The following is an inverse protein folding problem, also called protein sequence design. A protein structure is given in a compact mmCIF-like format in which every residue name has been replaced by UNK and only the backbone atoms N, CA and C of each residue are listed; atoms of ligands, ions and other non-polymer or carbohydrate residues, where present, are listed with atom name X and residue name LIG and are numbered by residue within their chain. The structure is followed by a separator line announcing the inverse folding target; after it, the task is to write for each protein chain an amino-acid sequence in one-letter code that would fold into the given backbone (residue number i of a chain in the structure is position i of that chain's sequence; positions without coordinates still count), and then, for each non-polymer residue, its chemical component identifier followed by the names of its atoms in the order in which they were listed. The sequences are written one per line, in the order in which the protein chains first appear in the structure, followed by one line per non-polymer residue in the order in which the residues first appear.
data_IF_571089324599
#
_entry.id   IF_571089324599
#
_cell.length_a   1.000
_cell.length_b   1.000
_cell.length_c   1.000
_cell.angle_alpha   90.00
_cell.angle_beta   90.00
_cell.angle_gamma   90.00
#
_symmetry.space_group_name_H-M   'P 1'
#
loop_
_entity.id
_entity.type
_entity.pdbx_description
1 polymer ?
#
# COMPACT_ATOMS: atom_id res chain seq x y z
N UNK A 1 -18.14 49.35 4.83
CA UNK A 1 -17.06 49.61 5.01
C UNK A 1 -16.60 48.50 5.86
N UNK A 2 -16.71 48.27 6.45
CA UNK A 2 -16.98 46.71 7.86
C UNK A 2 -17.27 45.43 7.00
N UNK A 3 -17.66 45.45 6.45
CA UNK A 3 -17.48 43.96 5.49
C UNK A 3 -15.97 43.50 4.89
N UNK A 4 -15.37 44.69 4.37
CA UNK A 4 -14.18 44.67 3.83
C UNK A 4 -13.15 44.55 4.41
N UNK A 5 -13.39 44.64 5.97
CA UNK A 5 -12.49 44.01 7.39
C UNK A 5 -13.01 42.54 7.81
N UNK A 6 -14.07 42.42 7.39
CA UNK A 6 -14.09 40.96 7.79
C UNK A 6 -13.69 39.83 6.56
N UNK A 7 -13.83 40.62 5.22
CA UNK A 7 -13.04 39.67 4.01
C UNK A 7 -11.87 39.36 4.16
N UNK A 8 -11.33 40.70 5.13
CA UNK A 8 -10.04 40.68 5.04
C UNK A 8 -9.32 39.74 6.40
N UNK A 9 -10.08 39.94 7.33
CA UNK A 9 -9.88 39.03 8.36
C UNK A 9 -10.03 37.42 7.91
N UNK A 10 -11.52 37.14 7.31
CA UNK A 10 -11.14 35.45 6.85
C UNK A 10 -10.45 35.00 5.74
N UNK A 11 -9.10 36.00 4.76
CA UNK A 11 -8.08 35.78 4.02
C UNK A 11 -7.02 35.95 5.08
N UNK A 12 -6.87 36.48 6.33
CA UNK A 12 -5.89 36.03 6.97
C UNK A 12 -5.88 34.69 7.40
N UNK A 13 -7.12 34.74 8.07
CA UNK A 13 -7.27 33.34 8.84
C UNK A 13 -7.36 32.06 8.23
N UNK A 14 -7.62 32.64 6.84
CA UNK A 14 -7.48 31.03 5.81
C UNK A 14 -5.62 30.93 5.48
N UNK A 15 -4.95 32.14 5.21
CA UNK A 15 -3.63 31.89 5.58
C UNK A 15 -2.94 31.32 6.05
N UNK A 16 -3.50 31.55 7.75
CA UNK A 16 -2.69 31.31 8.59
C UNK A 16 -2.73 29.78 8.56
N UNK A 17 -4.08 29.14 8.39
CA UNK A 17 -4.37 28.05 8.34
C UNK A 17 -3.48 27.14 7.26
N UNK A 18 -3.58 27.97 6.24
CA UNK A 18 -2.64 26.94 4.86
C UNK A 18 -1.33 27.02 5.58
N UNK A 19 -0.74 28.44 5.88
CA UNK A 19 0.80 28.09 6.75
C UNK A 19 1.37 27.16 7.81
N UNK A 20 0.10 27.29 8.34
CA UNK A 20 0.18 25.89 9.34
C UNK A 20 -0.05 24.99 8.90
N UNK A 21 -1.07 24.43 7.72
CA UNK A 21 -1.11 22.94 7.20
C UNK A 21 0.46 22.76 6.48
N UNK A 22 0.99 23.36 6.13
CA UNK A 22 2.31 23.52 5.05
C UNK A 22 3.04 23.38 6.06
N UNK A 23 3.26 24.20 7.27
CA UNK A 23 3.95 23.97 8.48
C UNK A 23 4.15 22.26 8.92
N UNK A 24 2.92 22.26 9.29
CA UNK A 24 2.76 20.82 9.74
C UNK A 24 3.28 19.88 9.08
N UNK A 25 2.73 20.03 7.57
CA UNK A 25 3.48 18.55 6.56
C UNK A 25 4.93 18.89 6.29
N UNK A 26 5.54 20.15 6.39
CA UNK A 26 7.03 20.22 6.65
C UNK A 26 7.64 20.12 7.26
N UNK A 27 7.25 19.96 8.87
CA UNK A 27 7.39 19.42 10.11
C UNK A 27 7.53 17.72 9.97
N UNK A 28 6.31 17.22 9.26
CA UNK A 28 6.58 15.61 9.29
C UNK A 28 7.80 15.01 8.67
N UNK A 29 8.09 15.77 7.42
CA UNK A 29 8.94 15.61 6.77
C UNK A 29 10.68 15.93 7.21
N UNK A 30 10.57 16.90 7.92
CA UNK A 30 11.97 17.03 8.79
C UNK A 30 12.40 16.29 10.18
N UNK A 31 11.84 15.70 10.85
CA UNK A 31 11.87 14.66 12.32
C UNK A 31 12.18 13.53 12.38
N UNK A 32 13.06 12.96 11.70
CA UNK A 32 13.68 11.46 11.52
C UNK A 32 14.38 11.57 12.89
N UNK A 33 14.42 12.23 14.14
CA UNK A 33 15.17 12.20 15.31
C UNK A 33 14.09 11.80 16.45
N UNK A 34 14.19 11.21 17.24
CA UNK A 34 13.71 10.25 18.66
C UNK A 34 12.16 11.19 19.17
N UNK A 35 11.86 10.22 19.45
CA UNK A 35 10.94 9.78 20.99
C UNK A 35 9.53 10.12 20.44
N UNK A 36 8.47 8.88 20.09
CA UNK A 36 6.98 9.10 19.64
C UNK A 36 6.45 8.72 18.48
N UNK A 37 5.62 7.56 18.38
CA UNK A 37 4.86 7.00 17.54
C UNK A 37 4.34 8.02 17.05
N UNK A 38 4.17 7.79 15.61
CA UNK A 38 2.92 8.58 14.85
C UNK A 38 1.85 8.28 13.96
N UNK A 39 1.00 8.92 14.55
CA UNK A 39 -0.41 8.59 14.47
C UNK A 39 -0.85 8.50 13.20
N UNK A 40 -1.04 7.85 12.66
CA UNK A 40 -1.78 7.64 11.08
C UNK A 40 -3.41 7.56 10.97
N UNK A 41 -4.19 7.84 10.45
CA UNK A 41 -5.44 8.00 10.06
C UNK A 41 -6.53 6.47 10.56
N UNK A 42 -7.20 6.31 11.52
CA UNK A 42 -7.82 4.52 11.94
C UNK A 42 -7.24 4.69 13.27
N UNK A 43 -6.35 5.21 13.88
CA UNK A 43 -6.14 4.90 15.54
C UNK A 43 -4.89 4.39 15.89
N UNK A 44 -4.25 3.52 14.81
CA UNK A 44 -3.46 2.47 15.38
C UNK A 44 -2.14 3.33 15.39
N UNK A 45 -0.96 2.89 16.71
CA UNK A 45 -0.06 3.77 16.54
C UNK A 45 1.01 2.47 15.84
N UNK A 46 2.20 3.40 15.24
CA UNK A 46 3.50 2.17 14.91
C UNK A 46 4.46 2.21 16.30
N UNK A 47 4.44 1.22 16.59
CA UNK A 47 5.60 0.96 17.96
C UNK A 47 6.97 1.40 17.25
N UNK A 48 7.20 2.57 18.50
CA UNK A 48 8.34 3.40 18.07
C UNK A 48 9.92 2.67 18.28
N UNK A 49 10.02 1.03 18.25
CA UNK A 49 11.23 0.13 18.04
C UNK A 49 10.96 -0.62 16.65
N UNK A 50 9.87 0.10 15.96
CA UNK A 50 10.41 -0.35 14.69
C UNK A 50 11.55 -0.22 13.46
N UNK A 51 12.24 -0.55 13.03
CA UNK A 51 13.19 -0.17 12.07
C UNK A 51 12.21 0.64 11.37
N UNK A 52 13.57 1.83 10.33
CA UNK A 52 12.74 2.94 9.70
C UNK A 52 12.14 2.28 8.37
N UNK A 53 13.06 1.31 8.04
CA UNK A 53 11.93 0.58 6.73
C UNK A 53 11.25 -0.04 7.01
N UNK A 54 10.77 -0.32 8.47
CA UNK A 54 9.72 -1.10 8.26
C UNK A 54 8.71 -0.54 8.68
N UNK A 55 9.33 0.88 9.19
CA UNK A 55 8.00 1.90 9.77
C UNK A 55 7.79 2.19 8.11
N UNK A 56 8.54 2.97 7.29
CA UNK A 56 8.42 2.98 6.04
C UNK A 56 7.16 1.91 4.89
N UNK A 57 6.99 0.87 5.37
CA UNK A 57 6.37 -0.28 4.32
C UNK A 57 5.19 -0.02 4.80
N UNK A 58 5.03 -0.34 6.20
CA UNK A 58 3.57 0.06 7.12
C UNK A 58 2.75 1.16 6.65
N UNK A 59 3.57 1.97 6.71
CA UNK A 59 2.87 3.40 6.54
C UNK A 59 2.41 3.75 4.66
N UNK A 60 2.85 2.79 3.81
CA UNK A 60 2.61 2.94 2.27
C UNK A 60 1.44 2.25 2.67
N UNK A 61 1.54 0.32 2.77
CA UNK A 61 0.15 0.11 3.20
C UNK A 61 -0.88 0.57 3.92
N UNK A 62 -0.98 1.48 4.48
CA UNK A 62 -1.78 2.33 5.52
C UNK A 62 -2.21 2.87 4.61
N UNK A 63 -1.60 3.99 3.77
CA UNK A 63 -1.90 4.69 3.23
C UNK A 63 -2.55 4.61 1.41
N UNK A 64 -2.15 3.52 0.83
CA UNK A 64 -2.85 2.60 0.50
C UNK A 64 -4.50 1.97 0.64
N UNK A 65 -4.44 1.72 1.68
CA UNK A 65 -5.68 0.90 2.22
C UNK A 65 -6.53 2.43 2.08
N UNK A 66 -6.18 3.30 2.68
CA UNK A 66 -7.15 4.45 2.93
C UNK A 66 -7.60 5.42 1.73
N UNK A 67 -6.97 4.96 0.90
CA UNK A 67 -7.15 5.20 -0.55
C UNK A 67 -8.36 4.58 -1.39
N UNK A 68 -8.19 3.14 -0.64
CA UNK A 68 -9.18 1.99 -1.80
C UNK A 68 -10.61 1.72 -0.94
N UNK A 69 -10.48 1.65 0.17
CA UNK A 69 -11.66 1.62 1.04
C UNK A 69 -12.85 2.87 0.09
N UNK A 70 -13.07 3.80 -0.15
CA UNK A 70 -13.76 4.57 -0.52
C UNK A 70 -14.43 4.10 -2.03
N UNK A 71 -13.63 2.95 -2.42
CA UNK A 71 -13.61 2.48 -4.04
C UNK A 71 -15.28 1.47 -3.81
N UNK A 72 -14.82 0.79 -2.66
CA UNK A 72 -16.13 -0.15 -2.90
C UNK A 72 -17.26 -0.22 -1.99
N UNK A 73 -18.20 -0.77 -2.90
CA UNK A 73 -19.72 -0.99 -2.49
C UNK A 73 -19.32 -1.91 -0.37
N UNK A 74 -20.79 -1.48 -0.07
CA UNK A 74 -20.58 -2.24 1.01
C UNK A 74 -20.85 -3.94 1.20
N UNK A 75 -20.68 -4.44 0.42
CA UNK A 75 -20.69 -6.01 -0.27
C UNK A 75 -19.33 -6.26 -0.57
N UNK A 76 -18.37 -5.49 -0.48
CA UNK A 76 -17.19 -5.73 -1.36
C UNK A 76 -16.50 -5.53 -0.10
N UNK A 77 -14.72 -6.09 -0.20
CA UNK A 77 -14.37 -5.73 0.69
C UNK A 77 -12.53 -6.03 0.83
N UNK A 78 -11.82 -5.63 1.44
CA UNK A 78 -10.52 -5.07 1.79
C UNK A 78 -9.90 -5.88 2.70
N UNK A 79 -9.26 -6.90 2.45
CA UNK A 79 -8.37 -7.30 3.58
C UNK A 79 -7.04 -6.80 3.52
N UNK A 80 -6.50 -6.41 4.58
CA UNK A 80 -5.24 -6.36 5.15
C UNK A 80 -4.70 -7.26 5.54
N UNK A 81 -3.09 -7.46 5.51
CA UNK A 81 -2.01 -8.55 6.13
C UNK A 81 -2.25 -9.77 6.29
N UNK A 82 -2.70 -10.43 5.26
CA UNK A 82 -2.80 -11.61 5.16
C UNK A 82 -1.74 -12.98 5.17
N UNK A 83 -1.24 -13.57 6.12
CA UNK A 83 -0.50 -14.82 6.20
C UNK A 83 -1.27 -15.86 5.83
N UNK A 84 -0.48 -16.46 4.27
CA UNK A 84 -1.28 -17.71 3.88
C UNK A 84 -0.09 -18.83 4.18
N UNK A 85 -0.46 -20.46 4.50
CA UNK A 85 0.61 -21.40 4.67
C UNK A 85 1.00 -21.25 3.00
N UNK A 86 2.48 -21.37 2.91
CA UNK A 86 3.27 -22.28 2.30
C UNK A 86 3.43 -23.75 2.40
N UNK A 87 3.37 -24.73 0.89
CA UNK A 87 3.43 -26.35 1.65
C UNK A 87 4.83 -26.82 1.88
N UNK A 88 5.85 -26.03 1.97
CA UNK A 88 6.71 -26.38 3.28
C UNK A 88 6.84 -25.30 4.41
N UNK A 89 5.92 -25.02 5.16
CA UNK A 89 5.19 -25.00 6.51
C UNK A 89 5.56 -23.40 6.99
N UNK A 90 6.49 -22.98 6.04
CA UNK A 90 6.32 -21.71 6.12
C UNK A 90 4.91 -20.72 5.72
N UNK A 91 5.23 -19.48 6.26
CA UNK A 91 3.98 -18.35 5.56
C UNK A 91 4.36 -17.49 4.38
N UNK A 92 3.62 -16.61 3.71
CA UNK A 92 4.11 -15.47 3.04
C UNK A 92 3.05 -14.56 3.31
N UNK A 93 2.88 -12.92 3.59
CA UNK A 93 2.52 -12.13 3.66
C UNK A 93 2.27 -11.82 2.53
N UNK A 94 0.63 -11.63 2.37
CA UNK A 94 0.02 -10.53 1.19
C UNK A 94 -0.61 -9.04 1.93
N UNK A 95 -0.05 -8.00 1.54
CA UNK A 95 0.09 -6.81 2.08
C UNK A 95 -1.80 -6.55 1.60
N UNK A 96 -2.09 -6.70 1.10
CA UNK A 96 -4.01 -6.54 0.75
C UNK A 96 -4.37 -7.54 -0.87
N UNK A 97 -5.34 -7.52 0.01
CA UNK A 97 -6.48 -8.42 -1.21
C UNK A 97 -7.56 -7.72 -1.55
N UNK A 98 -8.17 -6.96 -2.62
CA UNK A 98 -9.30 -6.47 -2.79
C UNK A 98 -10.09 -7.45 -3.36
N UNK A 99 -11.50 -7.22 -3.23
CA UNK A 99 -12.46 -8.59 -3.49
C UNK A 99 -13.82 -7.83 -4.06
N UNK A 100 -13.98 -7.80 -5.21
CA UNK A 100 -15.24 -6.71 -5.37
C UNK A 100 -15.78 -7.31 -6.97
N UNK A 101 -16.66 -6.97 -7.15
CA UNK A 101 -17.80 -7.54 -8.53
C UNK A 101 -16.48 -7.09 -10.26
N UNK A 102 -15.62 -6.49 -9.98
CA UNK A 102 -14.67 -5.94 -11.11
C UNK A 102 -13.48 -6.98 -10.99
N UNK A 103 -13.37 -8.07 -10.00
CA UNK A 103 -12.21 -9.12 -9.59
C UNK A 103 -11.88 -9.24 -8.17
N UNK A 104 -10.74 -10.52 -7.75
CA UNK A 104 -9.89 -10.62 -6.84
C UNK A 104 -8.56 -9.68 -7.49
N UNK A 105 -8.38 -8.94 -6.84
CA UNK A 105 -6.50 -8.43 -6.94
C UNK A 105 -6.26 -8.17 -5.34
N UNK A 106 -4.82 -8.98 -6.08
CA UNK A 106 -3.77 -9.47 -4.85
C UNK A 106 -2.81 -7.95 -4.82
N UNK A 107 -2.58 -7.23 -3.75
CA UNK A 107 -2.06 -6.06 -4.29
C UNK A 107 -0.89 -6.35 -3.37
N UNK A 108 0.51 -5.69 -4.03
CA UNK A 108 1.88 -5.58 -3.11
C UNK A 108 1.88 -3.75 -3.16
N UNK A 109 2.22 -3.67 -1.84
CA UNK A 109 2.34 -2.02 -1.54
C UNK A 109 4.07 -1.93 -1.60
N UNK A 110 4.54 -0.76 -2.52
CA UNK A 110 5.94 0.09 -2.55
C UNK A 110 5.70 1.25 -1.71
N UNK A 111 6.73 1.72 -0.78
CA UNK A 111 7.10 3.26 -0.46
C UNK A 111 8.09 3.33 -0.74
N UNK A 112 8.34 3.02 -1.87
CA UNK A 112 9.87 3.62 -2.33
C UNK A 112 9.83 5.20 -3.30
N UNK A 113 10.62 5.90 -2.84
CA UNK A 113 11.13 7.40 -3.28
C UNK A 113 12.00 7.35 -4.44
N UNK A 114 11.91 9.01 -5.22
CA UNK A 114 13.06 9.25 -6.06
C UNK A 114 12.20 8.34 -7.34
N UNK A 115 13.69 8.38 -8.50
CA UNK A 115 13.07 7.70 -9.26
C UNK A 115 13.02 6.02 -9.52
N UNK A 116 11.92 5.62 -10.19
CA UNK A 116 12.05 3.80 -10.35
C UNK A 116 12.14 4.04 -11.84
N UNK A 117 12.84 3.08 -12.23
CA UNK A 117 12.80 2.73 -13.46
C UNK A 117 13.07 0.99 -13.67
N UNK A 118 12.31 0.62 -14.12
CA UNK A 118 12.15 -0.89 -14.83
C UNK A 118 11.08 -1.40 -15.70
N UNK A 119 10.55 -2.73 -16.39
CA UNK A 119 9.55 -3.29 -16.78
C UNK A 119 9.08 -4.81 -15.80
N UNK A 120 8.02 -5.29 -17.10
CA UNK A 120 7.93 -6.60 -15.95
C UNK A 120 8.23 -7.79 -16.28
N UNK A 121 9.39 -7.99 -17.76
CA UNK A 121 10.76 -8.74 -17.49
C UNK A 121 11.61 -8.58 -17.03
N UNK A 122 11.95 -7.47 -16.59
CA UNK A 122 13.21 -7.45 -15.70
C UNK A 122 13.81 -8.32 -14.64
N UNK A 123 14.51 -8.36 -14.02
CA UNK A 123 14.58 -9.07 -12.47
C UNK A 123 14.64 -8.58 -11.83
N UNK A 124 15.52 -6.97 -11.89
CA UNK A 124 15.32 -5.95 -10.68
C UNK A 124 15.15 -4.91 -11.58
N UNK A 125 14.27 -4.07 -10.32
CA UNK A 125 14.00 -2.73 -11.21
C UNK A 125 15.25 -1.71 -10.36
N UNK A 126 15.30 -0.07 -11.00
CA UNK A 126 16.37 0.51 -10.78
C UNK A 126 15.83 1.64 -9.75
N UNK A 127 16.67 2.11 -8.50
CA UNK A 127 15.44 3.37 -7.83
C UNK A 127 17.22 4.32 -7.69
N UNK A 128 16.90 5.30 -8.09
CA UNK A 128 17.80 6.39 -8.40
C UNK A 128 16.81 7.61 -7.51
N UNK A 129 18.04 7.92 -7.06
CA UNK A 129 17.88 9.40 -5.78
C UNK A 129 18.33 11.00 -6.45
N UNK A 130 17.46 11.78 -6.48
CA UNK A 130 18.28 13.17 -6.50
C UNK A 130 19.27 13.63 -4.96
N UNK A 131 19.18 12.69 -4.62
CA UNK A 131 19.71 13.47 -3.16
C UNK A 131 21.33 12.95 -3.14
N UNK A 132 22.69 13.64 -3.42
CA UNK A 132 23.43 12.77 -3.52
C UNK A 132 24.29 12.06 -2.21
N UNK A 133 23.57 12.59 -1.33
CA UNK A 133 23.86 11.26 0.02
C UNK A 133 23.35 10.49 0.07
N UNK A 134 22.73 10.07 -0.78
CA UNK A 134 21.72 8.66 -0.93
C UNK A 134 22.33 7.59 -2.24
N UNK A 135 22.40 6.45 -1.61
CA UNK A 135 23.24 5.59 -3.28
C UNK A 135 21.87 5.04 -3.97
N UNK A 136 21.97 4.73 -4.63
CA UNK A 136 21.02 4.18 -6.18
C UNK A 136 20.89 2.56 -5.27
N UNK A 137 19.98 2.32 -6.00
CA UNK A 137 19.54 0.53 -5.66
C UNK A 137 19.00 -0.26 -6.40
N UNK A 138 18.98 -1.60 -6.68
CA UNK A 138 18.19 -2.11 -7.45
C UNK A 138 17.35 -2.95 -6.05
N UNK A 139 16.01 -3.38 -6.48
CA UNK A 139 15.05 -4.18 -6.30
C UNK A 139 14.78 -5.39 -6.69
N UNK A 140 14.20 -6.47 -6.29
CA UNK A 140 13.93 -6.76 -7.06
C UNK A 140 12.25 -6.99 -7.69
N UNK A 141 12.33 -7.26 -8.76
CA UNK A 141 10.72 -6.95 -9.49
C UNK A 141 10.01 -7.28 -8.32
N UNK A 142 8.86 -6.31 -8.36
CA UNK A 142 7.67 -6.21 -7.05
C UNK A 142 6.53 -6.78 -7.89
N UNK A 143 6.36 -6.66 -9.12
CA UNK A 143 5.32 -7.57 -10.04
C UNK A 143 5.96 -8.84 -10.20
N UNK A 144 7.14 -9.33 -10.12
CA UNK A 144 7.50 -10.73 -9.92
C UNK A 144 7.46 -11.47 -8.54
N UNK A 145 7.62 -10.53 -7.49
CA UNK A 145 7.19 -10.81 -6.10
C UNK A 145 5.72 -11.31 -6.20
N UNK A 146 4.69 -10.62 -6.24
CA UNK A 146 3.50 -10.37 -6.17
C UNK A 146 3.14 -11.84 -7.37
N UNK A 147 3.34 -12.10 -7.77
CA UNK A 147 3.12 -12.94 -9.24
C UNK A 147 2.66 -14.41 -8.02
N UNK A 148 3.60 -14.50 -7.13
CA UNK A 148 4.14 -15.61 -6.28
C UNK A 148 3.52 -15.47 -5.16
N UNK A 149 2.56 -14.42 -4.86
CA UNK A 149 1.50 -14.43 -3.90
C UNK A 149 0.44 -14.45 -4.73
N UNK A 150 -0.48 -14.28 -5.49
CA UNK A 150 -1.53 -14.37 -6.69
C UNK A 150 -1.23 -16.02 -6.85
N UNK A 151 -0.41 -16.28 -7.27
CA UNK A 151 -0.49 -18.38 -7.50
C UNK A 151 -0.46 -18.96 -6.05
N UNK A 152 -0.24 -18.50 -4.99
CA UNK A 152 -0.47 -18.94 -3.32
C UNK A 152 -1.89 -18.35 -2.99
N UNK A 153 -2.67 -17.25 -3.27
CA UNK A 153 -3.81 -17.27 -3.20
C UNK A 153 -4.91 -17.84 -4.12
N UNK A 154 -4.65 -17.78 -5.43
CA UNK A 154 -5.41 -18.96 -6.09
C UNK A 154 -5.34 -20.07 -5.84
N UNK A 155 -4.01 -20.76 -5.57
CA UNK A 155 -4.05 -22.47 -4.69
C UNK A 155 -5.59 -22.50 -3.17
N UNK A 156 -5.11 -21.59 -2.45
CA UNK A 156 -5.79 -20.95 -1.21
C UNK A 156 -7.63 -20.99 -1.90
N UNK A 157 -7.91 -20.11 -2.95
CA UNK A 157 -9.50 -20.20 -3.77
C UNK A 157 -9.79 -21.60 -4.12
N UNK A 158 -8.85 -22.95 -3.77
CA UNK A 158 -9.37 -23.78 -4.90
C UNK A 158 -9.16 -24.02 -6.47
N UNK A 159 -8.21 -22.77 -7.02
CA UNK A 159 -8.04 -22.40 -8.31
C UNK A 159 -9.49 -21.88 -9.05
N UNK A 160 -10.79 -21.95 -8.07
CA UNK A 160 -11.86 -21.38 -9.14
C UNK A 160 -11.96 -19.84 -9.24
N UNK A 161 -11.07 -18.92 -8.95
CA UNK A 161 -11.24 -17.72 -9.16
C UNK A 161 -9.92 -17.72 -9.79
N UNK A 162 -9.64 -16.28 -10.81
CA UNK A 162 -8.62 -15.76 -10.96
C UNK A 162 -8.33 -14.50 -10.00
N UNK A 163 -6.75 -14.35 -10.29
CA UNK A 163 -6.08 -13.37 -8.96
C UNK A 163 -5.49 -11.96 -10.02
N UNK A 164 -5.80 -11.18 -9.96
CA UNK A 164 -5.11 -10.34 -10.81
C UNK A 164 -3.98 -9.96 -9.74
N UNK A 165 -2.86 -9.75 -10.61
CA UNK A 165 -1.53 -8.92 -10.10
C UNK A 165 -1.41 -7.60 -9.88
N UNK A 166 -1.36 -6.67 -8.51
CA UNK A 166 -1.42 -5.36 -8.80
C UNK A 166 -0.38 -4.72 -7.92
N UNK A 167 0.97 -4.10 -8.44
CA UNK A 167 1.85 -3.26 -7.48
C UNK A 167 1.37 -1.64 -7.36
N UNK A 168 1.38 -1.68 -6.15
CA UNK A 168 1.02 -0.07 -5.98
C UNK A 168 1.91 0.48 -5.36
N UNK A 169 2.63 1.78 -5.64
CA UNK A 169 3.57 2.87 -5.33
C UNK A 169 2.64 3.55 -4.50
N UNK A 170 2.78 3.64 -3.15
CA UNK A 170 2.28 4.54 -2.19
C UNK A 170 2.03 5.91 -1.91
N UNK A 171 3.61 6.67 -2.41
CA UNK A 171 4.36 8.03 -2.37
C UNK A 171 4.89 8.19 -3.86
N UNK A 172 4.68 7.41 -4.83
CA UNK A 172 5.62 8.02 -5.95
C UNK A 172 4.08 9.00 -6.83
N UNK A 173 4.82 10.12 -7.78
CA UNK A 173 4.21 10.90 -8.18
C UNK A 173 4.45 10.22 -9.98
N UNK A 174 3.49 11.20 -10.64
CA UNK A 174 3.69 10.90 -11.86
C UNK A 174 4.76 11.63 -12.63
N UNK A 175 6.00 10.34 -13.73
CA UNK A 175 6.99 10.61 -14.28
C UNK A 175 8.03 9.59 -14.14
N UNK A 176 7.33 8.61 -13.47
CA UNK A 176 8.24 7.27 -13.04
C UNK A 176 8.72 6.44 -14.25
N UNK A 177 9.80 5.69 -14.26
CA UNK A 177 10.55 5.52 -16.03
C UNK A 177 10.19 3.48 -15.72
N UNK A 178 8.80 3.38 -15.04
CA UNK A 178 8.07 2.24 -15.06
C UNK A 178 7.75 1.86 -15.96
N UNK A 179 7.97 0.83 -16.98
CA UNK A 179 7.01 0.23 -18.26
C UNK A 179 6.50 -1.25 -17.96
N UNK A 180 5.34 -0.75 -17.42
CA UNK A 180 4.34 -2.08 -16.97
C UNK A 180 2.73 -2.15 -16.38
N UNK A 181 2.19 -2.75 -16.78
CA UNK A 181 0.59 -3.39 -16.70
C UNK A 181 0.13 -3.48 -15.91
N UNK A 182 1.19 -3.54 -14.82
CA UNK A 182 0.56 -4.30 -13.14
C UNK A 182 0.94 -3.05 -12.18
N UNK A 183 1.94 -2.58 -12.59
CA UNK A 183 2.57 -1.80 -11.48
C UNK A 183 1.75 -0.21 -11.80
N UNK A 184 1.18 0.66 -10.12
CA UNK A 184 0.24 1.83 -10.60
C UNK A 184 0.77 2.56 -9.30
N UNK A 185 0.60 3.94 -9.83
CA UNK A 185 0.56 5.00 -8.45
C UNK A 185 -0.77 4.95 -7.58
N UNK A 186 -1.11 5.60 -6.84
CA UNK A 186 -2.58 4.94 -5.98
C UNK A 186 -3.65 5.76 -6.65
N UNK A 187 -3.08 6.86 -7.65
CA UNK A 187 -3.97 7.53 -8.16
C UNK A 187 -4.53 6.86 -9.63
N UNK A 188 -3.35 6.49 -10.51
CA UNK A 188 -3.72 5.92 -11.79
C UNK A 188 -4.34 4.37 -11.20
N UNK A 189 -3.89 3.77 -10.30
CA UNK A 189 -4.60 2.73 -10.03
C UNK A 189 -6.71 2.84 -10.06
N UNK A 190 -6.90 3.69 -9.01
CA UNK A 190 -7.93 4.24 -8.65
C UNK A 190 -8.62 4.43 -10.18
N UNK A 191 -8.13 5.29 -11.35
CA UNK A 191 -8.41 5.59 -12.85
C UNK A 191 -9.00 3.91 -13.54
N UNK A 192 -7.60 3.23 -13.17
CA UNK A 192 -7.93 1.84 -13.63
C UNK A 192 -9.27 1.19 -13.15
N UNK A 193 -9.26 1.01 -12.06
CA UNK A 193 -9.97 0.35 -11.13
C UNK A 193 -11.56 1.02 -11.61
N UNK A 194 -11.62 2.17 -12.15
CA UNK A 194 -13.11 2.69 -12.55
C UNK A 194 -13.49 2.23 -13.48
N UNK A 195 -12.35 2.18 -14.19
CA UNK A 195 -12.83 1.71 -15.60
C UNK A 195 -13.08 0.34 -15.93
N UNK A 196 -13.04 -0.16 -15.18
CA UNK A 196 -13.01 -1.84 -15.48
C UNK A 196 -14.77 -2.53 -15.04
N UNK A 197 -14.86 -3.18 -15.75
CA UNK A 197 -16.55 -3.74 -15.80
C UNK A 197 -17.24 -4.56 -14.25
N UNK A 198 -18.05 -4.43 -14.05
CA UNK A 198 -18.58 -5.31 -13.09
C UNK A 198 -19.33 -6.26 -12.97
N UNK A 199 -18.66 -7.36 -13.54
CA UNK A 199 -19.12 -8.41 -13.86
C UNK A 199 -18.15 -9.68 -13.92
N UNK A 200 -17.18 -9.44 -13.15
CA UNK A 200 -16.27 -10.54 -12.44
C UNK A 200 -17.01 -11.76 -11.77
N UNK A 201 -17.36 -11.22 -10.39
CA UNK A 201 -17.98 -11.51 -9.24
C UNK A 201 -18.83 -11.56 -8.98
N UNK A 202 -20.03 -12.65 -8.99
CA UNK A 202 -21.58 -12.01 -7.87
C UNK A 202 -20.89 -11.57 -6.60
N UNK A 203 -21.99 -11.05 -6.19
CA UNK A 203 -22.03 -10.70 -4.78
C UNK A 203 -22.17 -12.26 -3.65
N UNK A 204 -22.14 -13.43 -3.70
CA UNK A 204 -22.69 -14.44 -3.23
C UNK A 204 -20.62 -14.68 -3.32
N UNK A 205 -20.74 -14.92 -4.80
CA UNK A 205 -19.06 -15.33 -5.17
C UNK A 205 -17.80 -14.46 -3.90
N UNK A 206 -18.50 -12.92 -3.85
CA UNK A 206 -17.26 -12.46 -3.34
C UNK A 206 -17.70 -12.57 -1.58
N UNK A 207 -18.60 -12.70 -1.27
CA UNK A 207 -18.63 -13.18 0.33
C UNK A 207 -17.90 -14.72 0.81
N UNK A 208 -18.00 -15.35 -0.21
CA UNK A 208 -17.60 -17.12 -0.07
C UNK A 208 -16.02 -16.76 -0.16
N UNK A 209 -15.47 -16.03 -0.96
CA UNK A 209 -13.90 -15.40 -1.09
C UNK A 209 -13.44 -15.09 0.04
N UNK A 210 -14.18 -13.50 0.27
CA UNK A 210 -14.16 -13.01 2.01
C UNK A 210 -13.86 -14.44 3.07
N UNK A 211 -14.99 -14.96 2.67
CA UNK A 211 -15.14 -16.22 4.14
C UNK A 211 -13.75 -16.85 4.06
N UNK A 212 -13.76 -17.42 3.10
CA UNK A 212 -12.37 -18.19 2.92
C UNK A 212 -11.30 -17.36 3.14
N UNK A 213 -10.68 -16.37 3.01
CA UNK A 213 -9.77 -15.19 3.37
C UNK A 213 -9.51 -14.81 4.58
N UNK A 214 -10.94 -14.65 5.49
CA UNK A 214 -10.82 -13.70 6.65
C UNK A 214 -10.16 -14.12 7.58
N UNK A 215 -10.23 -15.62 8.04
CA UNK A 215 -8.74 -16.31 8.94
C UNK A 215 -7.56 -16.72 8.75
N UNK A 216 -6.87 -15.82 7.64
CA UNK A 216 -5.63 -15.33 6.81
C UNK A 216 -5.56 -13.87 8.09
N UNK A 217 -5.92 -13.31 7.70
CA UNK A 217 -6.11 -11.67 8.53
C UNK A 217 -5.38 -11.49 9.43
N UNK A 218 -4.33 -10.83 9.81
CA UNK A 218 -2.96 -11.25 10.97
C UNK A 218 -3.01 -9.93 11.54
N UNK A 219 -3.39 -10.57 13.38
CA UNK A 219 -3.16 -9.19 13.95
C UNK A 219 -1.79 -9.27 13.72
N UNK A 220 -1.24 -7.64 14.51
CA UNK A 220 0.18 -7.01 14.36
C UNK A 220 1.14 -7.84 14.79
N UNK A 221 0.81 -8.61 15.84
CA UNK A 221 1.58 -9.39 16.68
C UNK A 221 1.95 -10.38 15.71
N UNK A 222 1.15 -10.84 14.99
CA UNK A 222 1.58 -12.45 13.82
C UNK A 222 2.37 -11.56 12.98
N UNK A 223 2.24 -10.54 12.41
CA UNK A 223 2.51 -9.86 11.78
C UNK A 223 4.40 -9.39 12.31
N UNK A 224 4.44 -9.25 13.47
CA UNK A 224 5.42 -9.07 13.68
C UNK A 224 6.80 -9.97 14.26
N UNK A 225 5.86 -10.77 14.37
CA UNK A 225 7.15 -12.37 14.92
C UNK A 225 7.05 -12.88 13.37
N UNK A 226 6.03 -13.19 12.23
CA UNK A 226 6.39 -13.34 10.91
C UNK A 226 7.66 -12.61 10.35
N UNK A 227 7.72 -11.52 10.57
CA UNK A 227 8.77 -10.60 10.05
C UNK A 227 10.20 -10.58 10.69
N UNK A 228 10.11 -11.10 12.44
CA UNK A 228 11.74 -11.51 13.17
C UNK A 228 11.94 -12.74 12.04
N UNK A 229 10.66 -13.98 12.23
CA UNK A 229 11.48 -15.02 11.73
C UNK A 229 11.66 -15.24 10.09
N UNK A 230 11.55 -14.01 9.53
CA UNK A 230 11.43 -14.47 7.76
C UNK A 230 13.38 -13.81 7.89
N UNK A 231 13.52 -12.78 8.84
CA UNK A 231 14.73 -12.34 9.01
C UNK A 231 15.80 -12.82 9.96
N UNK A 232 15.44 -13.56 10.91
CA UNK A 232 16.28 -14.76 11.14
C UNK A 232 16.79 -15.42 10.48
N UNK A 233 15.87 -15.82 9.53
CA UNK A 233 16.55 -17.25 8.11
C UNK A 233 17.40 -16.66 7.05
N UNK A 234 17.18 -15.21 6.48
CA UNK A 234 18.25 -14.61 6.04
C UNK A 234 19.46 -14.00 6.36
N UNK A 235 19.74 -14.11 7.94
CA UNK A 235 20.79 -13.35 8.99
C UNK A 235 21.36 -14.83 9.27
#
# INVERSE_FOLDING_TARGET
MWWIALVVIAVIILIVIIVAIASAVRNDRGDYGDGGGTQVGGGERIPFFTPANDRAGMWGEKLVNYHLRPLLREDEYLLANLLLPLRNGHKTEIDCVLISRKGIFCIETKNWVGHISGNDNDEYWHQEYDDPYMSDRDHRNPVKQNEGHCAVLERRLHNNYQVDNIVIFADLEDGWGIESDYAFTVRSFKEYYRDLDDTELNPSQIKAVYEMLLPFVASSDELTRHKEEVRNRFN
#
